data_IF_852911340610
#
_entry.id   IF_852911340610
#
_cell.length_a   1.000
_cell.length_b   1.000
_cell.length_c   1.000
_cell.angle_alpha   90.00
_cell.angle_beta   90.00
_cell.angle_gamma   90.00
#
_symmetry.space_group_name_H-M   'P 1'
#
loop_
_entity.id
_entity.type
_entity.pdbx_description
1 polymer ?
#
# COMPACT_ATOMS: atom_id res chain seq x y z
N UNK A 1 2.52 17.03 41.30
CA UNK A 1 2.90 15.72 40.60
C UNK A 1 1.96 15.53 39.16
N UNK A 2 2.07 15.98 38.15
CA UNK A 2 1.34 15.54 36.64
C UNK A 2 1.38 14.18 36.62
N UNK A 3 0.45 13.05 36.66
CA UNK A 3 0.05 11.95 35.93
C UNK A 3 -0.89 11.06 37.51
N UNK A 4 -1.05 11.58 38.46
CA UNK A 4 -1.47 10.94 39.48
C UNK A 4 -3.11 10.72 39.67
N UNK A 5 -3.86 9.91 39.68
CA UNK A 5 -5.19 9.44 39.29
C UNK A 5 -5.95 9.57 41.07
N UNK A 6 -7.11 10.06 41.12
CA UNK A 6 -7.97 9.74 42.55
C UNK A 6 -9.04 9.14 42.31
N UNK A 7 -9.22 8.58 43.49
CA UNK A 7 -10.85 7.91 43.47
C UNK A 7 -11.60 8.33 44.50
N UNK A 8 -12.89 9.37 44.40
CA UNK A 8 -13.54 9.77 45.05
C UNK A 8 -14.54 8.75 45.10
N UNK A 9 -15.15 8.92 46.29
CA UNK A 9 -16.46 8.00 46.68
C UNK A 9 -17.40 8.56 47.47
N UNK A 10 -18.69 8.52 47.48
CA UNK A 10 -19.60 9.38 48.05
C UNK A 10 -20.38 10.83 48.18
N UNK A 11 -19.77 11.25 47.66
CA UNK A 11 -19.67 13.19 47.82
C UNK A 11 -20.67 13.26 46.37
N UNK A 12 -21.82 13.80 46.53
CA UNK A 12 -23.05 13.89 45.43
C UNK A 12 -22.54 15.02 44.46
N UNK A 13 -22.07 16.49 44.91
CA UNK A 13 -21.16 16.98 44.13
C UNK A 13 -19.95 17.96 44.75
N UNK A 14 -18.86 17.93 44.03
CA UNK A 14 -17.86 17.99 43.72
C UNK A 14 -16.92 19.31 42.67
N UNK A 15 -16.41 19.66 43.17
CA UNK A 15 -15.78 21.27 42.16
C UNK A 15 -14.23 20.24 41.91
N UNK A 16 -13.93 20.80 40.39
CA UNK A 16 -12.64 19.88 39.97
C UNK A 16 -11.30 21.01 40.33
N UNK A 17 -10.38 21.09 40.54
CA UNK A 17 -9.47 21.78 40.60
C UNK A 17 -8.70 22.16 39.94
N UNK A 18 -8.33 23.69 39.22
CA UNK A 18 -7.63 23.58 37.74
C UNK A 18 -6.43 22.71 37.68
N UNK A 19 -6.66 22.43 36.65
CA UNK A 19 -5.84 21.20 35.76
C UNK A 19 -6.23 19.59 36.14
N UNK A 20 -7.10 19.79 36.89
CA UNK A 20 -7.97 18.32 37.05
C UNK A 20 -8.92 17.92 35.79
N UNK A 21 -8.89 16.73 35.41
CA UNK A 21 -10.28 16.33 34.46
C UNK A 21 -10.59 15.03 34.68
N UNK A 22 -12.06 15.05 34.56
CA UNK A 22 -12.44 13.66 34.65
C UNK A 22 -11.61 12.78 33.86
N UNK A 23 -11.43 11.10 34.09
CA UNK A 23 -11.15 10.35 32.86
C UNK A 23 -11.78 9.84 31.75
N UNK A 24 -11.84 10.56 30.93
CA UNK A 24 -11.85 10.31 29.85
C UNK A 24 -13.71 9.82 29.48
N UNK A 25 -13.74 8.63 28.55
CA UNK A 25 -15.20 8.07 28.55
C UNK A 25 -15.82 7.67 29.50
N UNK A 26 -15.12 7.06 30.54
CA UNK A 26 -15.64 6.57 31.71
C UNK A 26 -15.62 7.43 33.27
N UNK A 27 -16.30 8.80 32.77
CA UNK A 27 -16.70 9.49 33.66
C UNK A 27 -16.96 9.40 34.79
N UNK A 28 -18.23 9.58 35.54
CA UNK A 28 -18.93 9.31 36.34
C UNK A 28 -19.45 7.43 36.37
N UNK A 29 -18.63 6.91 37.42
CA UNK A 29 -19.32 5.45 37.04
C UNK A 29 -20.49 5.17 38.56
N UNK A 30 -21.24 4.26 37.77
CA UNK A 30 -22.36 4.09 39.44
C UNK A 30 -21.26 3.11 40.09
N UNK A 31 -21.65 2.79 41.70
CA UNK A 31 -21.07 2.21 42.32
C UNK A 31 -21.28 0.53 41.84
N UNK A 32 -21.24 -0.68 41.93
CA UNK A 32 -21.16 -2.06 41.12
C UNK A 32 -21.84 -2.74 42.52
N UNK A 33 -23.60 -2.88 42.69
CA UNK A 33 -23.96 -3.41 44.21
C UNK A 33 -23.63 -4.78 43.63
N UNK A 34 -23.51 -5.48 44.51
CA UNK A 34 -23.58 -6.77 44.64
C UNK A 34 -24.05 -7.37 44.92
N UNK A 35 -25.40 -8.45 44.45
CA UNK A 35 -26.41 -8.87 45.51
C UNK A 35 -26.20 -10.66 46.16
N UNK A 36 -26.44 -10.76 46.86
CA UNK A 36 -26.22 -12.21 47.77
C UNK A 36 -25.29 -13.44 46.13
N UNK A 37 -26.00 -13.33 45.51
CA UNK A 37 -26.00 -14.71 44.46
C UNK A 37 -24.84 -13.86 43.55
N UNK A 38 -24.16 -12.43 43.38
CA UNK A 38 -23.77 -12.10 42.48
C UNK A 38 -21.92 -12.14 42.72
N UNK A 39 -21.14 -12.10 41.86
CA UNK A 39 -19.42 -11.97 42.11
C UNK A 39 -18.97 -11.54 41.45
N UNK A 40 -18.43 -10.25 41.10
CA UNK A 40 -17.21 -9.89 39.90
C UNK A 40 -15.79 -10.18 40.63
N UNK A 41 -15.48 -10.98 38.75
CA UNK A 41 -14.13 -11.30 38.91
C UNK A 41 -12.87 -10.20 38.53
N UNK A 42 -12.49 -9.52 39.43
CA UNK A 42 -11.22 -8.47 39.32
C UNK A 42 -10.07 -8.81 39.20
N UNK A 43 -8.88 -7.88 37.99
CA UNK A 43 -7.83 -8.80 38.38
C UNK A 43 -7.02 -7.34 38.35
N UNK A 44 -5.77 -7.42 39.08
CA UNK A 44 -4.72 -6.11 39.10
C UNK A 44 -4.28 -5.62 38.09
N UNK A 45 -4.61 -4.53 37.71
CA UNK A 45 -3.04 -3.98 36.73
C UNK A 45 -1.81 -3.63 37.39
N UNK A 46 -1.69 -3.07 38.71
CA UNK A 46 -0.62 -3.00 39.06
C UNK A 46 -0.74 -3.24 40.81
N UNK A 47 0.50 -3.60 41.80
CA UNK A 47 0.40 -4.27 42.63
C UNK A 47 -0.30 -3.12 43.87
N UNK A 48 -1.34 -3.61 44.47
CA UNK A 48 -1.59 -3.08 45.50
C UNK A 48 -2.52 -3.29 46.81
N UNK A 49 -2.61 -2.82 47.56
CA UNK A 49 -3.04 -3.38 48.87
C UNK A 49 -4.17 -3.52 48.79
N UNK A 50 -5.01 -4.30 48.94
CA UNK A 50 -6.73 -4.29 48.96
C UNK A 50 -7.02 -3.90 50.41
N UNK A 51 -7.44 -3.01 50.27
CA UNK A 51 -8.11 -1.88 51.88
C UNK A 51 -8.88 -3.16 52.49
N UNK A 52 -10.01 -4.08 51.38
CA UNK A 52 -11.14 -4.86 51.87
C UNK A 52 -10.36 -6.11 52.66
N UNK A 53 -9.59 -6.53 52.25
CA UNK A 53 -8.89 -7.87 52.58
C UNK A 53 -7.64 -7.67 53.69
N UNK A 54 -7.14 -7.09 53.50
CA UNK A 54 -5.53 -6.69 53.85
C UNK A 54 -4.23 -7.33 53.01
N UNK A 55 -5.07 -8.06 52.07
CA UNK A 55 -4.01 -8.65 51.14
C UNK A 55 -3.44 -7.92 49.77
N UNK A 56 -1.65 -8.47 49.83
CA UNK A 56 -1.24 -7.76 48.74
C UNK A 56 -1.00 -8.50 47.77
N UNK A 57 -1.95 -7.98 46.55
CA UNK A 57 -1.89 -8.00 45.28
C UNK A 57 -1.10 -7.83 44.43
N UNK A 58 -0.16 -9.24 43.76
CA UNK A 58 0.57 -8.75 42.30
C UNK A 58 -0.12 -8.23 40.96
N UNK A 59 0.36 -7.51 40.43
CA UNK A 59 -0.11 -7.17 39.23
C UNK A 59 -1.01 -8.58 38.24
N UNK A 60 -1.75 -8.45 37.72
CA UNK A 60 -2.25 -9.66 37.26
C UNK A 60 -2.92 -10.78 37.78
N UNK A 61 -2.89 -10.85 39.27
CA UNK A 61 -3.80 -11.57 39.84
C UNK A 61 -5.19 -11.48 39.84
N UNK A 62 -5.74 -12.68 39.53
CA UNK A 62 -7.19 -12.56 39.80
C UNK A 62 -8.17 -12.81 40.61
N UNK A 63 -9.10 -12.35 40.99
CA UNK A 63 -9.95 -12.92 42.07
C UNK A 63 -11.46 -12.25 42.21
N UNK A 64 -12.36 -13.39 42.85
CA UNK A 64 -13.47 -13.02 43.12
C UNK A 64 -13.96 -12.37 44.43
N UNK A 65 -14.86 -11.42 43.93
CA UNK A 65 -15.76 -10.35 45.63
C UNK A 65 -17.04 -10.95 45.20
N UNK A 66 -17.85 -11.38 46.11
CA UNK A 66 -18.74 -12.22 46.47
C UNK A 66 -19.54 -10.71 47.62
N UNK A 67 -21.00 -11.20 46.81
CA UNK A 67 -21.95 -10.28 47.27
C UNK A 67 -21.88 -10.66 48.71
N UNK A 68 -23.15 -10.27 49.12
CA UNK A 68 -24.06 -8.93 49.17
C UNK A 68 -22.74 -7.59 49.66
N UNK A 69 -22.56 -6.74 48.85
CA UNK A 69 -21.62 -6.01 49.05
C UNK A 69 -21.71 -4.81 47.75
N UNK A 70 -21.20 -3.53 48.03
CA UNK A 70 -21.58 -2.39 47.84
C UNK A 70 -19.51 -2.54 47.28
N UNK A 71 -19.27 -2.85 45.82
CA UNK A 71 -17.67 -3.14 45.26
C UNK A 71 -17.36 -1.98 44.76
N UNK A 72 -16.63 -1.05 45.12
CA UNK A 72 -16.34 0.21 44.55
C UNK A 72 -14.59 -0.40 43.65
N UNK A 73 -14.25 -0.82 42.57
CA UNK A 73 -12.95 -0.96 42.14
C UNK A 73 -12.25 -0.23 42.15
N UNK A 74 -11.19 -0.38 42.98
CA UNK A 74 -9.95 -0.01 42.63
C UNK A 74 -9.28 1.08 41.50
N UNK A 75 -8.44 1.74 41.04
CA UNK A 75 -7.80 2.65 40.29
C UNK A 75 -6.92 1.30 39.47
N UNK A 76 -6.61 0.73 40.04
CA UNK A 76 -5.43 -0.74 39.81
C UNK A 76 -6.34 -1.18 38.82
N UNK A 77 -6.97 -1.65 39.49
CA UNK A 77 -8.02 -2.98 39.01
C UNK A 77 -9.29 -2.98 37.42
N UNK A 78 -9.07 -3.71 37.10
CA UNK A 78 -10.05 -4.05 35.88
C UNK A 78 -11.02 -5.12 35.92
N UNK A 79 -12.45 -4.61 35.65
CA UNK A 79 -13.54 -5.84 35.73
C UNK A 79 -13.02 -6.52 34.43
N UNK A 80 -12.59 -8.03 34.50
CA UNK A 80 -12.93 -8.48 33.14
C UNK A 80 -14.67 -9.34 33.09
N UNK A 81 -15.07 -8.57 32.08
CA UNK A 81 -16.31 -9.02 31.15
C UNK A 81 -15.75 -10.45 30.55
N UNK A 82 -16.12 -11.63 30.99
CA UNK A 82 -16.22 -13.13 30.81
C UNK A 82 -17.28 -13.17 30.50
N UNK A 83 -17.90 -13.13 29.24
CA UNK A 83 -18.96 -13.71 28.12
C UNK A 83 -18.58 -15.37 28.70
N UNK A 84 -19.63 -15.99 29.05
CA UNK A 84 -20.03 -17.68 29.26
C UNK A 84 -21.04 -17.98 28.59
N UNK A 85 -21.20 -19.47 27.97
CA UNK A 85 -22.69 -20.16 27.73
C UNK A 85 -22.83 -20.75 28.47
N UNK A 86 -24.23 -20.63 28.53
CA UNK A 86 -24.95 -21.18 29.86
C UNK A 86 -26.18 -21.71 29.00
N UNK A 87 -26.14 -23.01 29.42
CA UNK A 87 -27.62 -23.91 29.00
C UNK A 87 -28.45 -24.47 30.37
N UNK A 88 -29.62 -24.28 30.71
CA UNK A 88 -30.54 -24.96 31.64
C UNK A 88 -30.89 -26.33 31.12
N UNK A 89 -30.63 -27.31 32.38
CA UNK A 89 -30.89 -28.24 32.20
C UNK A 89 -32.27 -28.75 32.14
N UNK A 90 -33.06 -27.99 32.70
CA UNK A 90 -34.77 -28.28 32.61
C UNK A 90 -35.48 -27.96 31.25
N UNK A 91 -34.98 -26.83 30.94
CA UNK A 91 -35.58 -26.33 29.61
C UNK A 91 -34.48 -27.00 28.40
N UNK A 92 -33.51 -27.32 28.18
CA UNK A 92 -32.68 -27.25 27.05
C UNK A 92 -31.87 -26.45 26.58
N UNK A 93 -32.68 -24.83 27.00
CA UNK A 93 -32.25 -23.62 26.42
C UNK A 93 -30.70 -22.91 26.73
N UNK A 94 -30.27 -22.56 25.80
CA UNK A 94 -28.73 -22.36 25.53
C UNK A 94 -28.94 -20.57 25.29
N UNK A 95 -28.17 -19.75 26.67
CA UNK A 95 -28.16 -18.19 26.04
C UNK A 95 -26.35 -18.18 26.33
N UNK A 96 -25.85 -16.73 25.69
CA UNK A 96 -25.30 -16.11 25.91
C UNK A 96 -25.32 -15.22 27.06
N UNK A 97 -24.21 -15.19 27.89
CA UNK A 97 -24.72 -14.39 29.35
C UNK A 97 -23.01 -13.58 29.34
N UNK A 98 -23.19 -12.21 28.74
CA UNK A 98 -22.01 -11.15 28.57
C UNK A 98 -22.87 -10.03 29.00
N UNK A 99 -21.47 -8.87 29.62
CA UNK A 99 -21.65 -7.81 30.73
C UNK A 99 -22.07 -7.47 31.58
N UNK A 100 -22.00 -8.94 32.34
CA UNK A 100 -22.41 -9.27 33.63
C UNK A 100 -21.43 -10.35 34.39
N UNK A 101 -20.83 -10.75 35.53
CA UNK A 101 -20.56 -11.17 36.24
C UNK A 101 -21.87 -12.60 36.39
N UNK A 102 -21.54 -14.22 36.04
CA UNK A 102 -22.60 -14.67 36.39
C UNK A 102 -22.04 -15.81 37.14
N UNK A 103 -23.05 -15.99 38.03
CA UNK A 103 -23.14 -17.29 38.72
C UNK A 103 -24.00 -17.92 38.57
N UNK A 104 -23.64 -19.64 38.34
CA UNK A 104 -24.63 -20.77 37.64
C UNK A 104 -25.35 -20.73 38.58
N UNK A 105 -26.83 -20.82 38.60
CA UNK A 105 -27.69 -21.61 38.97
C UNK A 105 -27.77 -23.15 39.40
N UNK A 106 -28.50 -23.69 40.11
CA UNK A 106 -28.14 -25.00 40.01
C UNK A 106 -28.89 -25.77 39.30
N UNK A 107 -29.63 -25.20 38.35
CA UNK A 107 -30.03 -25.79 37.34
C UNK A 107 -29.74 -25.46 36.04
N UNK A 108 -28.36 -24.70 35.94
CA UNK A 108 -27.76 -24.24 34.89
C UNK A 108 -26.39 -25.06 34.91
N UNK A 109 -25.80 -25.42 33.46
CA UNK A 109 -24.36 -26.09 33.36
C UNK A 109 -23.82 -24.80 32.31
N UNK A 110 -22.71 -25.05 32.28
CA UNK A 110 -21.63 -24.53 30.89
C UNK A 110 -22.09 -25.36 29.78
N UNK A 111 -21.75 -24.99 28.88
CA UNK A 111 -22.17 -25.18 27.47
C UNK A 111 -20.94 -24.62 26.77
N UNK A 112 -20.37 -25.62 26.07
CA UNK A 112 -19.17 -25.75 25.42
C UNK A 112 -19.08 -25.44 23.69
N UNK A 113 -19.35 -24.40 22.83
CA UNK A 113 -19.85 -23.89 22.00
C UNK A 113 -18.52 -24.51 21.06
N UNK A 114 -18.62 -25.86 19.97
CA UNK A 114 -18.07 -25.77 19.12
C UNK A 114 -18.27 -25.49 17.95
N UNK A 115 -16.72 -25.08 16.89
CA UNK A 115 -16.76 -24.47 15.91
C UNK A 115 -15.75 -25.34 15.23
N UNK A 116 -16.24 -25.37 13.65
CA UNK A 116 -15.46 -25.77 13.10
C UNK A 116 -13.91 -25.81 12.83
N UNK A 117 -12.91 -26.68 12.47
CA UNK A 117 -11.08 -26.26 12.68
C UNK A 117 -10.78 -24.85 11.57
N UNK A 118 -11.38 -24.58 10.80
CA UNK A 118 -11.07 -23.90 9.84
C UNK A 118 -11.86 -22.47 10.27
N UNK A 119 -12.51 -22.21 11.30
CA UNK A 119 -13.50 -21.39 11.83
C UNK A 119 -12.11 -21.04 12.89
N UNK A 120 -11.68 -21.91 14.08
CA UNK A 120 -10.96 -21.90 15.15
C UNK A 120 -9.38 -21.23 14.43
N UNK A 121 -9.02 -22.18 13.51
CA UNK A 121 -7.34 -21.66 12.81
C UNK A 121 -7.42 -20.28 12.57
N UNK A 122 -8.84 -19.27 11.79
CA UNK A 122 -8.80 -18.27 11.11
C UNK A 122 -8.76 -16.90 12.62
N UNK A 123 -9.65 -17.63 13.54
CA UNK A 123 -9.66 -16.50 14.77
C UNK A 123 -8.51 -16.92 15.67
N UNK A 124 -7.70 -17.70 15.27
CA UNK A 124 -6.48 -17.68 16.03
C UNK A 124 -5.53 -17.03 15.12
N UNK A 125 -5.38 -16.76 14.27
CA UNK A 125 -4.80 -15.83 13.18
C UNK A 125 -4.96 -14.32 13.35
N UNK A 126 -6.36 -14.21 13.05
CA UNK A 126 -6.77 -13.02 13.17
C UNK A 126 -6.34 -12.17 14.63
N UNK A 127 -6.23 -12.87 15.91
CA UNK A 127 -5.58 -12.61 17.01
C UNK A 127 -4.35 -11.96 17.65
N UNK A 128 -3.51 -11.45 16.51
CA UNK A 128 -2.54 -10.74 16.09
C UNK A 128 -2.57 -9.50 15.83
N UNK A 129 -3.25 -8.47 16.82
CA UNK A 129 -2.97 -6.83 16.45
C UNK A 129 -2.05 -6.28 18.17
N UNK A 130 -1.02 -7.74 18.59
CA UNK A 130 0.07 -7.15 19.54
C UNK A 130 1.45 -7.56 19.08
N UNK A 131 2.03 -6.88 18.14
CA UNK A 131 3.43 -6.33 17.57
C UNK A 131 4.98 -6.85 18.84
N UNK A 132 4.26 -6.93 19.92
CA UNK A 132 5.43 -7.81 20.73
C UNK A 132 5.48 -9.63 21.45
N UNK A 133 6.06 -10.22 20.68
CA UNK A 133 6.46 -11.36 21.25
C UNK A 133 5.84 -12.36 20.19
N UNK A 134 6.81 -13.65 19.71
CA UNK A 134 6.86 -14.64 18.88
C UNK A 134 6.60 -15.45 20.08
N UNK A 135 5.48 -15.78 20.93
CA UNK A 135 4.95 -16.97 21.58
C UNK A 135 4.86 -18.24 21.16
N UNK A 136 5.30 -19.12 21.37
CA UNK A 136 5.28 -20.64 20.83
C UNK A 136 3.53 -21.06 20.16
N UNK A 137 3.94 -22.15 19.19
CA UNK A 137 2.72 -22.36 18.41
C UNK A 137 2.08 -23.75 19.64
N UNK A 138 2.35 -23.40 20.72
CA UNK A 138 1.48 -23.83 21.96
C UNK A 138 0.20 -22.84 22.09
N UNK A 139 -0.33 -22.06 21.46
CA UNK A 139 -0.93 -20.57 21.76
C UNK A 139 -2.41 -21.39 22.57
N UNK A 140 -2.92 -21.58 23.49
CA UNK A 140 -4.08 -22.16 24.16
C UNK A 140 -5.17 -21.76 23.27
N UNK A 141 -5.46 -23.41 22.93
CA UNK A 141 -6.70 -24.20 22.70
C UNK A 141 -7.87 -23.26 23.71
N UNK A 142 -8.74 -23.04 22.66
CA UNK A 142 -9.59 -21.59 23.10
C UNK A 142 -10.89 -22.22 24.35
N UNK A 143 -11.22 -21.89 25.18
CA UNK A 143 -12.04 -22.28 26.18
C UNK A 143 -13.33 -22.45 25.54
N UNK A 144 -14.35 -23.51 25.24
CA UNK A 144 -15.44 -23.83 24.33
C UNK A 144 -16.11 -23.24 25.24
N UNK A 145 -16.30 -22.85 26.53
CA UNK A 145 -17.22 -22.44 27.06
C UNK A 145 -17.52 -21.12 27.22
N UNK A 146 -16.54 -20.27 26.76
CA UNK A 146 -16.54 -18.52 26.34
C UNK A 146 -17.26 -18.15 25.46
N UNK A 147 -17.98 -17.14 25.47
CA UNK A 147 -18.45 -16.62 24.46
C UNK A 147 -17.51 -16.25 23.91
N UNK A 148 -17.38 -16.48 22.29
CA UNK A 148 -16.69 -16.51 21.05
C UNK A 148 -16.75 -14.96 21.04
N UNK A 149 -15.85 -13.87 20.64
CA UNK A 149 -15.55 -12.57 20.59
C UNK A 149 -14.49 -12.46 19.69
N UNK A 150 -15.05 -11.62 18.71
CA UNK A 150 -13.79 -10.87 17.34
C UNK A 150 -14.02 -9.56 17.33
N UNK A 151 -12.78 -9.16 16.85
CA UNK A 151 -12.71 -7.68 16.87
C UNK A 151 -12.49 -7.70 15.61
N UNK A 152 -13.40 -6.79 15.02
CA UNK A 152 -13.83 -6.44 13.62
C UNK A 152 -13.34 -5.14 13.08
N UNK A 153 -11.95 -5.15 12.56
CA UNK A 153 -11.36 -4.14 12.33
C UNK A 153 -11.47 -3.13 10.86
N UNK A 154 -11.17 -1.69 11.55
CA UNK A 154 -11.61 -0.74 10.33
C UNK A 154 -11.55 -1.23 8.88
N UNK A 155 -12.82 -0.27 8.44
CA UNK A 155 -13.54 -0.93 6.75
C UNK A 155 -13.69 -2.00 6.16
N UNK A 156 -14.14 -2.95 7.64
CA UNK A 156 -14.12 -4.43 7.24
C UNK A 156 -15.90 -4.83 7.14
N UNK A 157 -16.33 -5.94 6.97
CA UNK A 157 -17.55 -6.22 7.59
C UNK A 157 -16.66 -8.14 7.73
N UNK A 158 -17.95 -8.12 8.47
CA UNK A 158 -18.18 -9.45 8.95
C UNK A 158 -19.73 -10.37 8.70
N UNK A 159 -19.50 -11.58 8.48
CA UNK A 159 -21.44 -11.71 8.22
C UNK A 159 -21.30 -12.63 9.42
N UNK A 160 -22.23 -12.69 10.15
CA UNK A 160 -22.73 -14.07 11.40
C UNK A 160 -24.16 -14.58 10.84
N UNK A 161 -24.23 -15.42 10.46
CA UNK A 161 -25.31 -16.59 9.96
C UNK A 161 -25.90 -17.13 11.33
N UNK A 162 -27.14 -16.66 11.79
CA UNK A 162 -27.59 -17.70 12.69
C UNK A 162 -28.67 -18.46 12.52
N UNK A 163 -28.27 -19.80 12.81
CA UNK A 163 -28.71 -21.10 12.44
C UNK A 163 -30.62 -21.04 13.40
N UNK A 164 -30.73 -20.38 14.22
CA UNK A 164 -32.17 -20.37 14.59
C UNK A 164 -32.98 -19.48 13.99
N UNK A 165 -32.47 -18.53 13.51
CA UNK A 165 -33.44 -17.71 12.71
C UNK A 165 -33.31 -17.59 11.32
N UNK A 166 -32.27 -18.33 10.75
CA UNK A 166 -32.26 -19.01 9.20
C UNK A 166 -31.45 -17.51 8.77
N UNK A 167 -30.88 -16.03 9.55
CA UNK A 167 -31.21 -15.16 9.09
C UNK A 167 -29.60 -14.64 9.10
N UNK A 168 -28.71 -13.82 7.86
CA UNK A 168 -27.66 -13.60 8.37
C UNK A 168 -27.33 -12.25 8.90
N UNK A 169 -26.92 -11.77 9.71
CA UNK A 169 -26.51 -10.27 10.19
C UNK A 169 -24.84 -9.62 9.51
N UNK A 170 -25.21 -8.77 8.99
CA UNK A 170 -23.65 -8.22 8.50
C UNK A 170 -22.75 -6.79 9.34
N UNK A 171 -22.08 -7.03 9.91
CA UNK A 171 -21.33 -5.79 11.01
C UNK A 171 -20.30 -5.28 10.44
N UNK A 172 -20.04 -4.26 10.88
CA UNK A 172 -19.49 -3.16 9.90
C UNK A 172 -18.01 -2.68 10.92
N UNK A 173 -17.25 -2.80 10.89
CA UNK A 173 -16.66 -2.15 12.14
C UNK A 173 -15.96 -1.24 12.04
N UNK A 174 -15.16 -0.38 12.60
CA UNK A 174 -14.56 -0.77 14.29
C UNK A 174 -15.82 -1.55 15.00
N UNK A 175 -15.92 -2.65 15.15
CA UNK A 175 -16.75 -3.68 16.44
C UNK A 175 -16.30 -4.67 16.61
N UNK A 176 -16.87 -4.99 18.34
CA UNK A 176 -16.49 -6.09 18.74
C UNK A 176 -18.10 -6.96 19.01
N UNK A 177 -17.65 -8.17 18.09
CA UNK A 177 -18.92 -9.21 17.45
C UNK A 177 -18.48 -10.51 18.55
N UNK A 178 -19.55 -10.33 19.35
CA UNK A 178 -20.35 -11.33 20.35
C UNK A 178 -20.96 -12.15 19.61
N UNK A 179 -20.82 -13.69 19.59
CA UNK A 179 -21.81 -14.64 18.75
C UNK A 179 -22.47 -15.04 20.04
N UNK A 180 -23.79 -15.50 19.48
CA UNK A 180 -24.89 -16.25 20.32
C UNK A 180 -24.46 -17.35 20.27
N UNK A 181 -25.22 -18.31 20.80
CA UNK A 181 -24.93 -19.63 20.91
C UNK A 181 -25.86 -20.45 19.49
N UNK A 182 -25.97 -20.15 18.71
CA UNK A 182 -26.73 -20.68 17.55
C UNK A 182 -26.57 -19.55 16.40
N UNK A 183 -25.16 -18.55 16.67
CA UNK A 183 -24.95 -18.01 15.56
C UNK A 183 -22.95 -18.91 15.31
N UNK A 184 -22.98 -18.77 13.67
CA UNK A 184 -21.75 -18.89 13.31
C UNK A 184 -21.09 -17.56 12.20
N UNK A 185 -19.36 -17.20 12.86
CA UNK A 185 -18.29 -16.64 11.09
C UNK A 185 -19.29 -18.24 10.22
N UNK A 186 -19.57 -16.89 9.24
CA UNK A 186 -19.50 -17.22 7.76
C UNK A 186 -17.88 -16.85 7.32
N UNK A 187 -17.45 -18.27 6.76
CA UNK A 187 -16.35 -18.13 6.20
C UNK A 187 -16.09 -17.70 4.97
N UNK A 188 -15.50 -16.41 4.81
CA UNK A 188 -15.36 -16.27 3.15
C UNK A 188 -14.05 -16.68 2.23
N UNK A 189 -14.26 -17.10 1.65
CA UNK A 189 -13.05 -17.76 0.70
C UNK A 189 -13.15 -17.12 -0.78
N UNK A 190 -11.86 -16.43 -0.92
CA UNK A 190 -11.50 -15.45 -1.63
C UNK A 190 -10.73 -15.72 -2.78
N UNK A 191 -10.40 -15.51 -4.15
CA UNK A 191 -9.15 -15.72 -4.91
C UNK A 191 -8.27 -15.19 -4.62
N UNK A 192 -6.77 -15.82 -4.65
CA UNK A 192 -5.90 -15.34 -4.02
C UNK A 192 -4.47 -15.46 -5.00
N UNK A 193 -3.05 -15.28 -4.77
CA UNK A 193 -1.91 -15.25 -5.65
C UNK A 193 -2.24 -14.29 -6.98
N UNK A 194 -0.75 -14.60 -7.96
CA UNK A 194 -0.69 -14.08 -9.10
C UNK A 194 0.01 -15.68 -9.80
N UNK A 195 -0.54 -16.37 -10.94
CA UNK A 195 -2.07 -15.98 -11.64
C UNK A 195 -3.03 -16.42 -9.93
N UNK A 196 -4.31 -16.07 -10.60
CA UNK A 196 -5.43 -16.06 -9.07
C UNK A 196 -6.17 -17.31 -9.20
N UNK A 197 -5.43 -17.94 -8.05
CA UNK A 197 -6.46 -19.09 -7.93
C UNK A 197 -7.51 -19.13 -7.15
N UNK A 198 -8.79 -20.09 -7.24
CA UNK A 198 -10.04 -20.16 -6.64
C UNK A 198 -9.97 -20.06 -5.22
N UNK A 199 -10.28 -19.80 -4.15
CA UNK A 199 -10.28 -20.04 -2.81
C UNK A 199 -8.82 -20.34 -2.35
N UNK A 200 -7.68 -19.73 -2.78
CA UNK A 200 -6.70 -19.30 -2.00
C UNK A 200 -6.57 -18.70 -0.58
N UNK A 201 -7.43 -17.58 -0.78
CA UNK A 201 -7.50 -17.02 0.61
C UNK A 201 -8.56 -17.47 1.29
N UNK A 202 -8.60 -17.86 2.70
CA UNK A 202 -9.93 -18.32 3.67
C UNK A 202 -10.14 -16.83 4.92
N UNK A 203 -10.82 -16.41 5.04
CA UNK A 203 -10.61 -14.87 5.88
C UNK A 203 -12.13 -15.26 6.60
N UNK A 204 -11.96 -14.20 7.74
CA UNK A 204 -13.32 -14.03 8.54
C UNK A 204 -14.36 -12.97 7.94
N UNK A 205 -13.18 -12.39 7.27
CA UNK A 205 -13.64 -10.79 7.66
C UNK A 205 -13.44 -10.15 5.82
N UNK A 206 -14.71 -9.55 5.21
CA UNK A 206 -14.03 -8.89 3.95
C UNK A 206 -13.82 -7.65 4.33
N UNK A 207 -12.46 -6.81 3.69
CA UNK A 207 -12.21 -5.80 3.61
C UNK A 207 -12.87 -4.78 2.48
N UNK A 208 -13.59 -4.15 2.74
CA UNK A 208 -14.31 -3.20 2.02
C UNK A 208 -13.78 -1.43 1.64
N UNK A 209 -12.98 -1.37 2.23
CA UNK A 209 -11.61 -0.21 2.05
C UNK A 209 -11.24 -0.22 0.41
N UNK A 210 -10.49 1.00 0.02
CA UNK A 210 -9.63 0.85 -1.11
C UNK A 210 -8.69 0.27 -0.56
N UNK A 211 -8.62 -1.20 -1.79
CA UNK A 211 -7.31 -2.16 -2.19
C UNK A 211 -7.48 -2.32 -3.52
N UNK A 212 -5.84 -2.90 -3.54
CA UNK A 212 -5.52 -3.24 -4.89
C UNK A 212 -5.50 -4.82 -4.83
N UNK A 213 -5.79 -5.40 -5.78
CA UNK A 213 -5.66 -6.63 -6.08
C UNK A 213 -4.97 -6.89 -7.75
N UNK A 214 -3.69 -7.45 -7.53
CA UNK A 214 -2.95 -7.76 -8.53
C UNK A 214 -3.17 -9.38 -9.61
N UNK A 215 -3.63 -9.13 -10.56
CA UNK A 215 -3.69 -10.73 -11.46
C UNK A 215 -2.71 -10.53 -12.48
N UNK A 216 -2.25 -12.17 -12.90
CA UNK A 216 -1.68 -12.17 -14.32
C UNK A 216 -2.97 -12.80 -15.04
N UNK A 217 -3.40 -12.17 -16.59
CA UNK A 217 -4.00 -12.70 -17.45
C UNK A 217 -3.32 -12.89 -18.77
N UNK A 218 -3.30 -14.12 -19.39
CA UNK A 218 -3.09 -14.27 -21.00
C UNK A 218 -3.97 -13.62 -21.69
N UNK A 219 -3.46 -12.33 -22.59
CA UNK A 219 -4.54 -12.48 -23.69
C UNK A 219 -4.26 -12.65 -25.23
N UNK A 220 -4.99 -13.09 -26.38
CA UNK A 220 -4.19 -13.17 -27.88
C UNK A 220 -4.37 -12.19 -27.92
N UNK A 221 -3.80 -11.37 -28.83
CA UNK A 221 -3.98 -10.21 -29.86
C UNK A 221 -3.74 -10.80 -31.21
N UNK A 222 -4.56 -10.51 -32.19
CA UNK A 222 -4.51 -11.19 -33.41
C UNK A 222 -3.82 -9.44 -34.15
N UNK A 223 -2.56 -9.47 -33.98
CA UNK A 223 -1.87 -8.08 -34.75
C UNK A 223 -1.82 -8.17 -36.26
N UNK A 224 -2.98 -7.59 -37.14
CA UNK A 224 -3.27 -7.85 -38.27
C UNK A 224 -1.70 -6.54 -38.91
N UNK A 225 -1.71 -5.74 -38.19
CA UNK A 225 -0.19 -4.58 -38.79
C UNK A 225 1.00 -5.01 -37.32
N UNK A 226 1.91 -5.28 -38.51
CA UNK A 226 3.50 -5.23 -38.38
C UNK A 226 4.25 -4.16 -37.69
N UNK A 227 3.62 -2.72 -37.52
CA UNK A 227 4.42 -1.71 -37.41
C UNK A 227 4.28 -1.41 -35.56
N UNK A 228 5.61 -2.10 -35.45
CA UNK A 228 6.20 -1.21 -34.36
C UNK A 228 5.83 -2.02 -33.01
N UNK A 229 6.45 -2.64 -32.22
CA UNK A 229 5.50 -3.57 -30.91
C UNK A 229 5.73 -2.12 -30.02
N UNK A 230 6.62 -0.89 -29.58
CA UNK A 230 6.70 -0.69 -28.51
C UNK A 230 5.70 0.58 -28.91
N UNK A 231 5.10 0.94 -29.70
CA UNK A 231 3.89 1.65 -29.81
C UNK A 231 2.63 1.09 -29.36
N UNK A 232 3.07 -0.51 -29.53
CA UNK A 232 1.76 -1.18 -29.07
C UNK A 232 1.39 -1.20 -27.86
N UNK A 233 2.89 -1.20 -27.19
CA UNK A 233 2.08 -1.59 -25.38
C UNK A 233 1.36 -0.27 -24.78
N UNK A 234 1.20 1.30 -25.38
CA UNK A 234 0.62 2.39 -25.17
C UNK A 234 -0.63 2.08 -25.65
N UNK A 235 -0.66 1.19 -26.48
CA UNK A 235 -2.36 1.23 -27.49
C UNK A 235 -2.79 0.41 -26.83
N UNK A 236 -2.36 -0.61 -26.01
CA UNK A 236 -2.75 -1.88 -25.43
C UNK A 236 -3.16 -1.45 -23.94
N UNK A 237 -2.53 -0.45 -23.32
CA UNK A 237 -2.83 -0.14 -22.29
C UNK A 237 -4.63 0.84 -22.16
N UNK A 238 -4.17 1.51 -23.44
CA UNK A 238 -5.47 1.91 -23.87
C UNK A 238 -6.79 1.20 -24.45
N UNK A 239 -6.60 0.12 -25.34
CA UNK A 239 -7.49 -0.94 -25.68
C UNK A 239 -7.99 -1.78 -23.90
N UNK A 240 -7.40 -2.13 -23.19
CA UNK A 240 -7.48 -2.75 -21.90
C UNK A 240 -8.38 -2.10 -20.98
N UNK A 241 -8.08 -0.65 -21.11
CA UNK A 241 -8.61 0.36 -20.07
C UNK A 241 -10.16 0.60 -20.61
N UNK A 242 -10.49 0.82 -22.22
CA UNK A 242 -11.53 0.89 -23.10
C UNK A 242 -12.46 -0.39 -22.97
N UNK A 243 -11.85 -1.50 -22.83
CA UNK A 243 -12.46 -2.85 -22.83
C UNK A 243 -13.21 -3.19 -21.08
N UNK A 244 -12.69 -2.46 -20.39
CA UNK A 244 -12.73 -3.18 -19.11
C UNK A 244 -13.93 -1.63 -18.64
N UNK A 245 -13.86 -0.72 -18.53
CA UNK A 245 -14.68 0.44 -17.81
C UNK A 245 -16.17 1.16 -19.31
N UNK A 246 -15.71 0.15 -20.48
CA UNK A 246 -16.27 1.07 -21.28
C UNK A 246 -16.39 2.81 -21.81
N UNK A 247 -17.28 3.15 -22.96
CA UNK A 247 -17.22 4.79 -23.31
C UNK A 247 -18.98 5.47 -22.98
N UNK A 248 -18.36 6.59 -22.23
CA UNK A 248 -19.52 7.33 -22.37
C UNK A 248 -20.26 7.46 -23.19
N UNK A 249 -21.06 7.14 -24.37
CA UNK A 249 -21.48 7.44 -25.50
C UNK A 249 -21.05 7.47 -26.65
N UNK A 250 -20.97 6.98 -27.71
CA UNK A 250 -20.44 6.85 -28.64
C UNK A 250 -20.19 8.29 -29.70
N UNK A 251 -20.30 8.72 -29.28
CA UNK A 251 -20.07 10.41 -29.64
C UNK A 251 -18.59 11.11 -28.78
N UNK A 252 -19.09 10.62 -27.53
CA UNK A 252 -17.75 11.77 -26.86
C UNK A 252 -16.62 10.82 -26.54
N UNK A 253 -16.86 9.77 -26.93
CA UNK A 253 -15.15 9.03 -27.13
C UNK A 253 -14.56 8.87 -25.29
N UNK A 254 -15.18 9.46 -24.17
CA UNK A 254 -14.27 9.35 -22.77
C UNK A 254 -14.83 7.92 -22.25
N UNK A 255 -13.63 7.73 -21.57
CA UNK A 255 -13.76 6.58 -20.59
C UNK A 255 -14.79 6.67 -19.72
N UNK A 256 -15.64 5.89 -19.19
CA UNK A 256 -16.44 5.66 -18.15
C UNK A 256 -15.42 5.89 -17.01
N UNK A 257 -15.35 6.78 -15.60
CA UNK A 257 -14.96 6.94 -14.32
C UNK A 257 -14.31 5.32 -13.28
N UNK A 258 -15.63 4.86 -13.41
CA UNK A 258 -14.98 3.81 -12.74
C UNK A 258 -16.42 2.31 -13.21
N UNK A 259 -16.35 1.12 -13.05
CA UNK A 259 -16.54 0.05 -13.09
C UNK A 259 -17.77 -0.65 -12.07
N UNK A 260 -19.04 -0.76 -12.17
CA UNK A 260 -19.90 -0.77 -10.79
C UNK A 260 -20.11 -2.41 -11.28
N UNK A 261 -20.37 -3.20 -10.51
CA UNK A 261 -20.93 -4.49 -10.52
C UNK A 261 -21.79 -4.87 -9.85
N UNK A 262 -23.23 -4.57 -10.30
CA UNK A 262 -24.38 -4.06 -9.76
C UNK A 262 -25.01 -5.48 -8.58
N UNK A 263 -24.16 -6.92 -9.00
CA UNK A 263 -24.47 -7.66 -7.22
C UNK A 263 -23.66 -7.26 -6.51
N UNK A 264 -22.89 -6.64 -6.12
CA UNK A 264 -22.39 -7.00 -4.77
C UNK A 264 -21.79 -5.59 -4.43
N UNK A 265 -21.56 -4.29 -5.56
CA UNK A 265 -21.62 -3.23 -5.66
C UNK A 265 -20.03 -3.04 -5.65
N UNK A 266 -18.92 -4.20 -5.91
CA UNK A 266 -17.64 -3.78 -6.28
C UNK A 266 -17.26 -2.86 -6.93
N UNK A 267 -16.78 -1.99 -6.67
CA UNK A 267 -16.20 -0.83 -7.51
C UNK A 267 -14.73 -0.89 -8.18
N UNK A 268 -14.84 -1.17 -9.47
CA UNK A 268 -13.21 -0.61 -10.08
C UNK A 268 -12.69 0.45 -10.39
N UNK A 269 -12.12 1.22 -9.42
CA UNK A 269 -11.91 2.93 -9.63
C UNK A 269 -10.60 3.25 -10.95
N UNK A 270 -9.95 2.21 -11.03
CA UNK A 270 -8.81 1.86 -11.98
C UNK A 270 -8.19 0.98 -11.94
N UNK A 271 -7.30 0.72 -13.35
CA UNK A 271 -6.94 -0.65 -13.92
C UNK A 271 -5.12 0.01 -14.15
N UNK A 272 -4.50 -0.69 -13.46
CA UNK A 272 -2.80 -0.37 -13.66
C UNK A 272 -2.53 -1.30 -14.37
N UNK A 273 -1.43 -1.60 -15.40
CA UNK A 273 -1.04 -2.47 -16.24
C UNK A 273 0.44 -2.39 -16.27
N UNK A 274 1.13 -3.09 -15.18
CA UNK A 274 2.82 -2.55 -14.66
C UNK A 274 3.62 -3.65 -15.75
N UNK A 275 3.23 -3.82 -16.30
CA UNK A 275 3.92 -5.23 -17.70
C UNK A 275 3.11 -5.72 -18.91
N UNK A 276 3.78 -6.02 -19.91
CA UNK A 276 2.86 -6.78 -20.91
C UNK A 276 3.91 -7.33 -21.77
N UNK A 277 4.45 -8.43 -21.50
CA UNK A 277 4.97 -9.52 -22.05
C UNK A 277 4.35 -10.67 -22.91
N UNK A 278 5.43 -10.77 -24.61
CA UNK A 278 4.63 -12.20 -25.16
C UNK A 278 5.12 -13.48 -25.07
N UNK A 279 4.08 -13.89 -24.56
CA UNK A 279 4.09 -15.67 -23.98
C UNK A 279 4.92 -16.42 -25.21
N UNK A 280 4.92 -16.18 -26.29
CA UNK A 280 5.59 -16.69 -27.37
C UNK A 280 7.40 -16.42 -27.21
N UNK A 281 7.68 -17.51 -27.44
CA UNK A 281 9.35 -17.23 -27.43
C UNK A 281 9.97 -16.83 -28.62
N UNK A 282 9.31 -17.02 -29.74
CA UNK A 282 10.07 -16.79 -31.33
C UNK A 282 9.79 -15.24 -31.71
N UNK A 283 8.32 -14.32 -30.61
CA UNK A 283 7.97 -13.36 -30.72
C UNK A 283 8.61 -12.44 -30.00
N UNK A 284 9.06 -12.74 -28.76
CA UNK A 284 10.26 -12.09 -27.72
C UNK A 284 11.68 -12.21 -27.93
N UNK A 285 12.25 -13.52 -29.20
CA UNK A 285 13.37 -13.46 -29.40
C UNK A 285 13.02 -11.91 -31.04
N UNK A 286 12.70 -12.28 -31.59
CA UNK A 286 12.03 -11.32 -32.42
C UNK A 286 12.11 -10.15 -32.51
N UNK A 287 11.22 -9.51 -31.60
CA UNK A 287 11.06 -8.12 -30.88
C UNK A 287 12.41 -7.82 -30.20
N UNK A 288 13.42 -8.71 -29.49
CA UNK A 288 14.90 -8.36 -28.87
C UNK A 288 15.81 -8.20 -30.57
N UNK A 289 15.50 -8.79 -31.22
CA UNK A 289 16.37 -8.59 -32.92
C UNK A 289 15.75 -6.85 -33.12
N UNK A 290 15.10 -6.96 -33.09
CA UNK A 290 14.16 -5.68 -33.66
C UNK A 290 14.69 -4.42 -32.74
N UNK A 291 14.55 -4.54 -31.52
CA UNK A 291 15.15 -3.27 -30.82
C UNK A 291 17.28 -2.97 -31.02
N UNK A 292 17.33 -4.30 -31.14
CA UNK A 292 18.58 -4.35 -31.62
C UNK A 292 19.25 -3.16 -32.78
N UNK A 293 18.69 -3.87 -33.71
CA UNK A 293 18.07 -3.45 -35.13
C UNK A 293 18.30 -1.68 -34.90
N UNK A 294 17.36 -1.29 -34.23
CA UNK A 294 16.84 -0.32 -34.07
C UNK A 294 17.77 0.60 -33.12
N UNK A 295 18.56 0.45 -32.33
CA UNK A 295 19.81 1.00 -31.42
C UNK A 295 20.85 1.01 -32.42
N UNK A 296 21.18 -0.28 -33.13
CA UNK A 296 22.28 0.23 -34.64
C UNK A 296 22.07 1.21 -35.42
N UNK A 297 20.60 1.26 -35.66
CA UNK A 297 20.55 2.03 -36.80
C UNK A 297 20.12 3.59 -35.98
N UNK A 298 19.54 3.91 -34.94
CA UNK A 298 20.39 4.98 -34.07
C UNK A 298 21.81 5.77 -34.13
N UNK A 299 22.69 4.75 -33.85
CA UNK A 299 23.75 4.93 -33.30
C UNK A 299 24.29 5.06 -34.84
N UNK A 300 24.53 4.45 -35.57
CA UNK A 300 25.14 4.61 -37.70
C UNK A 300 24.14 5.83 -38.10
N UNK A 301 22.90 6.62 -37.85
CA UNK A 301 22.55 7.29 -37.83
C UNK A 301 23.46 8.52 -37.66
N UNK A 302 23.50 8.80 -35.98
CA UNK A 302 24.00 9.59 -35.20
C UNK A 302 25.66 9.65 -35.82
N UNK A 303 26.27 8.80 -35.86
CA UNK A 303 27.48 8.52 -36.15
C UNK A 303 27.58 8.84 -38.02
N UNK A 304 26.76 9.12 -39.04
CA UNK A 304 26.77 9.31 -40.42
C UNK A 304 26.72 10.78 -39.94
N UNK A 305 25.75 11.49 -38.86
CA UNK A 305 25.57 12.78 -38.46
C UNK A 305 27.06 13.66 -38.56
N UNK A 306 27.62 12.96 -37.41
CA UNK A 306 28.75 13.55 -36.99
C UNK A 306 29.65 13.50 -38.16
N UNK A 307 30.05 12.50 -38.47
CA UNK A 307 30.93 12.18 -40.20
C UNK A 307 30.62 13.10 -40.86
N UNK A 308 29.19 13.53 -41.38
CA UNK A 308 28.95 14.23 -41.98
C UNK A 308 29.67 16.08 -41.91
N UNK A 309 29.17 16.64 -40.47
CA UNK A 309 29.52 17.35 -40.01
C UNK A 309 31.13 17.74 -39.93
N UNK A 310 31.73 16.76 -39.05
CA UNK A 310 33.28 16.82 -39.61
C UNK A 310 33.91 17.08 -41.09
N UNK A 311 32.87 16.27 -41.61
CA UNK A 311 33.70 16.30 -43.75
C UNK A 311 33.52 17.21 -43.94
N UNK A 312 32.36 17.88 -43.88
CA UNK A 312 31.94 19.41 -44.32
C UNK A 312 32.83 20.59 -43.25
N UNK A 313 33.34 21.19 -41.66
CA UNK A 313 34.14 21.39 -41.33
C UNK A 313 35.81 21.08 -41.59
N UNK A 314 36.04 20.64 -42.59
CA UNK A 314 37.34 19.75 -43.40
C UNK A 314 37.19 20.63 -44.67
N UNK A 315 36.33 20.19 -45.57
CA UNK A 315 36.06 20.99 -46.85
C UNK A 315 35.93 22.29 -46.65
N UNK A 316 35.74 22.91 -45.60
CA UNK A 316 35.52 24.22 -45.04
C UNK A 316 37.01 25.09 -44.68
N UNK A 317 37.45 23.97 -44.34
CA UNK A 317 38.99 24.88 -43.49
C UNK A 317 39.56 24.42 -44.96
N UNK A 318 39.63 23.10 -45.71
CA UNK A 318 40.84 23.68 -47.23
C UNK A 318 40.30 24.19 -48.06
N UNK A 319 39.14 24.83 -48.06
CA UNK A 319 38.59 26.03 -49.18
C UNK A 319 39.23 26.70 -48.44
N UNK A 320 39.42 27.55 -46.92
CA UNK A 320 40.11 28.48 -46.64
C UNK A 320 41.49 28.66 -46.34
N UNK A 321 42.05 27.45 -46.52
CA UNK A 321 43.61 27.28 -46.95
C UNK A 321 44.08 27.49 -48.18
N UNK A 322 43.11 27.32 -48.96
CA UNK A 322 43.21 27.17 -50.89
C UNK A 322 43.44 28.54 -51.25
N UNK A 323 42.16 29.58 -50.30
CA UNK A 323 41.73 30.84 -50.69
C UNK A 323 43.14 31.72 -50.10
N UNK A 324 43.73 31.72 -48.57
CA UNK A 324 44.69 32.00 -48.51
C UNK A 324 45.90 31.90 -49.19
N UNK A 325 46.11 30.25 -49.91
CA UNK A 325 47.24 30.35 -50.90
C UNK A 325 47.47 30.93 -52.14
N UNK A 326 45.91 31.40 -52.30
CA UNK A 326 45.67 32.08 -53.70
C UNK A 326 46.10 33.81 -53.69
N UNK A 327 45.75 34.24 -52.27
CA UNK A 327 46.07 35.40 -51.81
C UNK A 327 47.36 35.72 -51.71
N UNK A 328 48.28 34.77 -50.90
CA UNK A 328 49.57 34.86 -50.68
C UNK A 328 50.60 34.99 -52.21
N UNK A 329 50.02 34.32 -53.00
CA UNK A 329 50.44 33.72 -54.52
C UNK A 329 50.42 35.31 -55.24
N UNK A 330 48.77 35.82 -54.74
CA UNK A 330 48.71 36.88 -55.61
C UNK A 330 49.71 38.57 -55.08
N UNK A 331 49.68 38.49 -53.97
CA UNK A 331 50.48 39.12 -53.24
C UNK A 331 51.78 39.05 -53.82
N UNK A 332 52.53 37.95 -53.26
CA UNK A 332 53.94 37.72 -54.06
C UNK A 332 53.79 38.27 -55.42
N UNK A 333 53.09 37.39 -56.32
CA UNK A 333 53.29 38.03 -57.85
C UNK A 333 53.26 39.77 -57.94
N UNK A 334 52.47 40.44 -57.20
CA UNK A 334 52.35 41.79 -57.12
C UNK A 334 53.98 42.18 -56.91
N UNK A 335 54.00 42.24 -55.31
CA UNK A 335 55.21 42.52 -55.29
C UNK A 335 56.56 42.07 -56.30
N UNK A 336 56.75 40.87 -57.05
CA UNK A 336 57.07 40.82 -57.93
C UNK A 336 57.39 41.44 -58.92
N UNK A 337 55.75 41.51 -59.70
CA UNK A 337 55.91 42.75 -60.68
C UNK A 337 56.56 43.85 -60.17
N UNK A 338 56.77 44.61 -59.15
CA UNK A 338 56.94 46.05 -58.71
C UNK A 338 58.29 45.94 -58.63
N UNK A 339 58.86 44.66 -58.39
CA UNK A 339 60.60 44.20 -58.03
C UNK A 339 61.19 44.32 -59.77
N UNK A 340 60.51 44.03 -60.63
CA UNK A 340 60.68 43.77 -62.10
C UNK A 340 60.86 45.03 -62.42
N UNK A 341 59.76 45.97 -62.23
CA UNK A 341 59.38 47.16 -62.79
C UNK A 341 60.10 48.75 -61.72
N UNK A 342 60.90 48.03 -60.99
CA UNK A 342 62.57 48.68 -60.26
C UNK A 342 63.73 48.11 -60.91
N UNK A 343 63.63 47.10 -61.52
CA UNK A 343 64.85 46.45 -61.55
C UNK A 343 65.25 46.80 -62.92
N UNK A 344 64.16 47.49 -63.79
CA UNK A 344 64.20 47.46 -65.46
C UNK A 344 64.24 49.00 -65.69
N UNK A 345 63.78 50.06 -64.58
CA UNK A 345 64.28 51.45 -64.21
C UNK A 345 65.89 51.74 -63.87
N UNK A 346 66.37 50.95 -63.01
CA UNK A 346 67.96 50.90 -62.27
C UNK A 346 68.23 50.35 -63.70
N UNK A 347 68.16 49.24 -64.43
CA UNK A 347 69.27 48.70 -65.74
C UNK A 347 69.01 49.30 -67.30
N UNK A 348 67.98 50.60 -66.41
CA UNK A 348 67.74 51.90 -68.10
C UNK A 348 68.44 52.86 -67.68
N UNK A 349 68.47 53.21 -66.10
CA UNK A 349 69.42 54.31 -65.37
C UNK A 349 70.85 53.88 -65.72
N UNK A 350 71.48 52.31 -65.45
CA UNK A 350 72.61 52.37 -65.49
C UNK A 350 72.86 51.94 -67.27
N UNK A 351 71.88 51.91 -67.69
CA UNK A 351 72.71 52.26 -69.59
C UNK A 351 72.52 53.41 -69.75
N UNK A 352 71.92 54.01 -69.87
CA UNK A 352 72.14 55.44 -69.61
C UNK A 352 72.79 56.29 -68.68
N UNK A 353 73.16 55.76 -68.26
CA UNK A 353 74.79 56.60 -67.20
C UNK A 353 75.87 55.83 -67.60
N UNK A 354 75.85 54.96 -68.29
CA UNK A 354 77.36 54.22 -69.06
C UNK A 354 77.32 55.02 -70.24
N UNK A 355 76.34 55.19 -70.71
CA UNK A 355 76.15 56.13 -71.91
C UNK A 355 76.55 56.95 -72.21
N UNK A 356 75.95 57.68 -70.87
CA UNK A 356 76.79 59.50 -70.85
C UNK A 356 77.83 59.51 -70.43
N UNK A 357 78.33 58.91 -69.43
CA UNK A 357 79.73 58.40 -69.24
C UNK A 357 80.68 58.17 -69.60
N UNK A 358 80.68 57.64 -70.90
CA UNK A 358 80.99 56.88 -72.72
C UNK A 358 81.35 58.79 -73.11
N UNK A 359 80.08 59.36 -73.20
CA UNK A 359 80.30 60.59 -73.94
C UNK A 359 80.85 61.60 -73.21
N UNK A 360 80.75 61.79 -71.89
CA UNK A 360 81.31 62.99 -71.47
C UNK A 360 83.05 62.56 -71.06
N UNK A 361 83.64 61.16 -71.36
CA UNK A 361 85.07 60.82 -71.76
C UNK A 361 85.93 60.78 -72.54
N UNK A 362 84.76 61.86 -73.82
CA UNK A 362 85.81 62.28 -74.93
C UNK A 362 85.79 63.77 -75.04
#
# INVERSE_FOLDING_TARGET
MLGTRELRKGETSFFLQPGESLEGERGIQNVCLLAHDEAVLVQANERFVDETTADVREAGVKWMVYGPCEYIPPISCVYIVVGIYVRDTKSGNVRAVTGATYMLQPTEELWAKHMGDEIEELLQMDSYVDDTAPLSAAAMSRDPTRVVTFEVPHNTAIQVYDYSSTMSRIMFGPTLVMLNPEEQFTVIKLSGNVPKTPKAIKTLCLQLGPDFMRDQVYVYLDCRDADGLVRQILILAQIIRTSIFGVDDAASGKLKAQLVFPANNLCITNVDIQSAEPVDAQTRDSLQKSVQLAIEITTKSQEAKAKAIAMKEDEEAKGLLVTQQLENQTNAEKARKQLVELSAQCAAVEAEGVAVAQAKAK
#
